data_IF_085358430883
#
_entry.id   IF_085358430883
#
_cell.length_a   1.000
_cell.length_b   1.000
_cell.length_c   1.000
_cell.angle_alpha   90.00
_cell.angle_beta   90.00
_cell.angle_gamma   90.00
#
_symmetry.space_group_name_H-M   'P 1'
#
loop_
_entity.id
_entity.type
_entity.pdbx_description
1 polymer ?
#
# COMPACT_ATOMS: atom_id res chain seq x y z
N UNK A 1 -24.00 -18.26 -20.01
CA UNK A 1 -22.17 -18.50 -19.75
C UNK A 1 -22.14 -16.88 -19.32
N UNK A 2 -22.67 -16.32 -18.30
CA UNK A 2 -22.37 -15.28 -17.61
C UNK A 2 -21.11 -14.78 -17.65
N UNK A 3 -20.16 -14.23 -17.81
CA UNK A 3 -18.83 -13.50 -17.75
C UNK A 3 -18.83 -12.61 -16.43
N UNK A 4 -18.23 -12.90 -15.32
CA UNK A 4 -18.89 -12.45 -14.41
C UNK A 4 -17.82 -10.29 -14.56
N UNK A 5 -18.57 -9.96 -14.78
CA UNK A 5 -18.74 -8.08 -14.43
C UNK A 5 -18.24 -8.08 -13.45
N UNK A 6 -16.19 -8.64 -13.10
CA UNK A 6 -15.92 -7.99 -12.04
C UNK A 6 -15.56 -6.41 -12.65
N UNK A 7 -15.76 -5.75 -11.73
CA UNK A 7 -15.75 -4.30 -12.40
C UNK A 7 -14.14 -4.26 -12.07
N UNK A 8 -12.96 -4.51 -13.05
CA UNK A 8 -11.54 -4.91 -12.80
C UNK A 8 -11.21 -3.19 -12.89
N UNK A 9 -11.92 -2.09 -12.12
CA UNK A 9 -11.21 -0.58 -12.03
C UNK A 9 -9.38 -0.80 -11.93
N UNK A 10 -9.01 -0.40 -12.44
CA UNK A 10 -7.40 -0.43 -12.36
C UNK A 10 -6.99 0.53 -11.01
N UNK A 11 -6.31 -0.32 -9.78
CA UNK A 11 -6.01 0.90 -9.12
C UNK A 11 -6.08 2.13 -9.37
N UNK A 12 -6.29 3.11 -9.15
CA UNK A 12 -5.61 4.65 -9.32
C UNK A 12 -4.62 5.20 -8.11
N UNK A 13 -3.36 5.93 -8.58
CA UNK A 13 -2.95 6.65 -7.26
C UNK A 13 -3.97 7.16 -6.22
N UNK A 14 -4.63 8.04 -6.70
CA UNK A 14 -5.44 8.89 -6.18
C UNK A 14 -6.98 8.14 -4.70
N UNK A 15 -6.61 6.50 -5.30
CA UNK A 15 -7.71 6.26 -4.54
C UNK A 15 -7.11 5.61 -2.70
N UNK A 16 -7.97 5.16 -1.81
CA UNK A 16 -8.04 4.56 -1.16
C UNK A 16 -6.76 3.40 -1.10
N UNK A 17 -5.86 3.43 -0.59
CA UNK A 17 -5.15 2.10 -0.22
C UNK A 17 -4.81 1.43 0.64
N UNK A 18 -5.52 0.40 1.14
CA UNK A 18 -5.12 -0.23 2.41
C UNK A 18 -3.76 -1.21 2.08
N UNK A 19 -3.29 -1.08 3.87
CA UNK A 19 -1.90 -1.42 3.72
C UNK A 19 -1.63 -2.28 5.13
N UNK A 20 -1.31 -3.79 5.05
CA UNK A 20 -1.05 -4.43 5.73
C UNK A 20 0.17 -4.06 6.35
N UNK A 21 0.68 -4.09 7.53
CA UNK A 21 1.85 -3.64 8.52
C UNK A 21 1.90 -4.96 9.38
N UNK A 22 3.25 -5.77 9.53
CA UNK A 22 3.42 -6.70 10.07
C UNK A 22 4.60 -6.68 10.83
N UNK A 23 4.85 -7.31 11.59
CA UNK A 23 5.65 -7.06 12.62
C UNK A 23 7.41 -8.85 12.18
N UNK A 24 8.17 -8.38 11.36
CA UNK A 24 9.54 -8.82 10.82
C UNK A 24 10.63 -8.66 11.87
N UNK A 25 11.00 -9.60 12.76
CA UNK A 25 11.98 -9.95 13.26
C UNK A 25 12.44 -8.24 14.19
N UNK A 26 13.63 -7.45 13.26
CA UNK A 26 13.34 -5.98 14.19
C UNK A 26 12.83 -4.85 13.29
N UNK A 27 12.09 -4.99 12.47
CA UNK A 27 11.76 -4.35 11.20
C UNK A 27 10.27 -4.71 11.45
N UNK A 28 9.34 -3.74 10.48
CA UNK A 28 7.86 -3.65 9.83
C UNK A 28 7.86 -4.09 8.40
N UNK A 29 7.18 -5.30 8.52
CA UNK A 29 6.97 -5.27 6.45
C UNK A 29 5.62 -4.55 6.29
N UNK A 30 5.29 -3.95 5.28
CA UNK A 30 4.47 -2.75 4.66
C UNK A 30 4.34 -3.46 3.21
N UNK A 31 2.86 -3.69 2.94
CA UNK A 31 2.25 -4.61 2.03
C UNK A 31 1.28 -3.18 1.58
N UNK A 32 0.95 -3.04 0.20
CA UNK A 32 -0.20 -2.43 0.12
C UNK A 32 -1.29 -3.76 -0.52
N UNK A 33 -2.29 -3.62 -0.11
CA UNK A 33 -3.28 -5.25 -0.05
C UNK A 33 -3.95 -5.00 -1.60
N UNK A 34 -4.16 -3.77 -2.39
CA UNK A 34 -4.57 -3.52 -3.49
C UNK A 34 -3.68 -3.31 -4.74
N UNK A 35 -2.36 -3.23 -4.30
CA UNK A 35 -1.19 -3.21 -5.46
C UNK A 35 -0.18 -4.40 -5.25
N UNK A 36 -0.61 -5.42 -5.94
CA UNK A 36 0.37 -6.53 -5.83
C UNK A 36 1.74 -6.17 -6.30
N UNK A 37 2.44 -6.38 -5.35
CA UNK A 37 4.30 -6.41 -5.90
C UNK A 37 4.35 -5.29 -5.20
N UNK A 38 3.81 -4.05 -4.75
CA UNK A 38 3.81 -2.71 -4.10
C UNK A 38 4.28 -3.21 -2.33
N UNK A 39 5.86 -3.56 -2.13
CA UNK A 39 6.21 -4.33 -0.91
C UNK A 39 7.21 -3.17 -0.54
N UNK A 40 7.27 -2.91 0.86
CA UNK A 40 8.44 -1.89 1.32
C UNK A 40 8.49 -1.81 2.74
N UNK A 41 9.24 -1.51 3.83
CA UNK A 41 9.88 -2.35 5.08
C UNK A 41 10.74 -0.49 5.91
N UNK A 42 10.00 -0.85 7.58
CA UNK A 42 10.84 0.49 8.03
C UNK A 42 10.83 0.25 9.78
N UNK A 43 12.03 0.46 9.57
CA UNK A 43 12.75 -0.48 11.23
C UNK A 43 11.81 0.20 12.45
N UNK A 44 11.34 1.45 12.05
CA UNK A 44 10.18 2.08 13.38
C UNK A 44 9.13 2.66 12.73
N UNK A 45 8.00 2.41 13.90
CA UNK A 45 6.62 2.34 13.71
C UNK A 45 5.96 3.44 13.37
N UNK A 46 6.67 4.22 13.35
CA UNK A 46 6.69 6.10 12.88
C UNK A 46 7.08 6.13 11.62
N UNK A 47 8.06 5.06 10.86
CA UNK A 47 7.75 5.69 9.34
C UNK A 47 7.07 4.61 8.75
N UNK A 48 6.10 3.83 9.19
CA UNK A 48 5.46 3.35 8.34
C UNK A 48 4.71 3.56 7.22
N UNK A 49 3.88 4.85 7.87
CA UNK A 49 3.10 5.45 6.80
C UNK A 49 3.61 6.40 6.04
N UNK A 50 4.83 7.02 6.11
CA UNK A 50 5.33 7.69 4.60
C UNK A 50 6.35 6.83 3.86
N UNK A 51 6.91 5.44 4.50
CA UNK A 51 7.24 4.88 3.63
C UNK A 51 6.48 3.49 2.95
N UNK A 52 4.90 3.47 3.33
CA UNK A 52 4.25 3.17 2.33
C UNK A 52 3.57 4.25 1.35
N UNK A 53 3.29 5.53 1.99
CA UNK A 53 3.31 6.10 0.64
C UNK A 53 4.52 6.67 -0.32
N UNK A 54 5.14 7.02 -0.43
CA UNK A 54 6.52 6.84 -0.63
C UNK A 54 6.63 5.46 -1.88
N UNK A 55 6.16 4.21 -1.20
CA UNK A 55 6.46 3.26 -1.72
C UNK A 55 5.24 2.79 -3.33
N UNK A 56 4.02 3.27 -2.19
CA UNK A 56 3.12 3.46 -3.55
C UNK A 56 3.34 4.73 -4.81
N UNK A 57 3.37 5.70 -4.17
CA UNK A 57 3.97 6.24 -5.29
C UNK A 57 4.86 5.94 -6.11
N UNK A 58 5.94 5.66 -5.84
CA UNK A 58 6.91 4.75 -6.53
C UNK A 58 6.22 3.63 -7.90
N UNK A 59 5.55 2.85 -6.98
CA UNK A 59 4.80 2.16 -7.89
C UNK A 59 3.88 2.41 -9.13
N UNK A 60 3.43 3.76 -8.81
CA UNK A 60 2.95 4.47 -9.87
C UNK A 60 3.84 5.35 -10.65
N UNK A 61 5.03 5.76 -10.36
CA UNK A 61 5.83 6.75 -11.51
C UNK A 61 5.34 8.13 -10.44
N UNK A 62 4.67 8.36 -9.65
CA UNK A 62 3.95 9.66 -9.59
C UNK A 62 4.75 10.59 -7.99
N UNK A 63 4.28 11.24 -7.74
CA UNK A 63 4.54 12.48 -6.45
C UNK A 63 3.99 11.66 -5.34
N UNK A 64 4.41 11.88 -4.25
CA UNK A 64 3.79 11.12 -2.82
C UNK A 64 2.36 12.54 -2.87
N UNK A 65 2.53 13.53 -3.22
CA UNK A 65 1.22 14.42 -2.73
C UNK A 65 -0.13 13.83 -3.53
N UNK A 66 -0.18 12.73 -4.92
CA UNK A 66 -1.06 12.33 -5.36
C UNK A 66 -1.30 11.23 -5.11
N UNK A 67 -0.74 10.29 -3.90
CA UNK A 67 -1.11 9.44 -3.34
C UNK A 67 -2.26 9.63 -2.34
N UNK A 68 -3.62 9.08 -2.89
CA UNK A 68 -4.88 9.25 -1.70
C UNK A 68 -4.35 8.70 -0.15
N UNK A 69 -5.92 8.33 0.29
CA UNK A 69 -5.67 7.83 2.14
C UNK A 69 -5.27 6.64 1.97
N UNK A 70 -4.18 6.59 3.28
CA UNK A 70 -3.76 5.31 3.39
C UNK A 70 -4.80 4.89 4.88
N UNK A 71 -4.89 3.50 4.85
CA UNK A 71 -5.49 2.69 5.63
C UNK A 71 -4.29 2.10 6.01
N UNK A 72 -3.97 1.85 7.38
CA UNK A 72 -3.13 1.36 7.98
C UNK A 72 -3.61 0.47 9.19
N UNK A 73 -3.08 -0.87 8.51
CA UNK A 73 -3.58 -2.55 9.06
C UNK A 73 -2.49 -2.55 10.24
N UNK A 74 -2.37 -2.45 11.08
CA UNK A 74 -0.68 -3.27 11.78
C UNK A 74 -1.45 -4.84 12.16
N UNK A 75 -0.73 -5.32 11.94
CA UNK A 75 -1.22 -7.33 12.29
C UNK A 75 0.15 -7.11 13.26
N UNK A 76 -0.36 -8.29 14.31
CA UNK A 76 0.79 -8.15 14.85
C UNK A 76 1.96 -9.31 15.85
#
# INVERSE_FOLDING_TARGET
>A
MAIASGTDAQPSVSDTHHVTVVRSGRWWAIKADNLPGCHSQARRRAKVKATAREAIALWFDAEEGEVGPLVLNFDH
#
